data_IF_202682611331
#
_entry.id   IF_202682611331
#
_cell.length_a   1.000
_cell.length_b   1.000
_cell.length_c   1.000
_cell.angle_alpha   90.00
_cell.angle_beta   90.00
_cell.angle_gamma   90.00
#
_symmetry.space_group_name_H-M   'P 1'
#
loop_
_entity.id
_entity.type
_entity.pdbx_description
1 polymer ?
#
# COMPACT_ATOMS: atom_id res chain seq x y z
N UNK A 1 -1.02 11.51 -12.84
CA UNK A 1 0.16 12.72 -11.96
C UNK A 1 -0.69 11.37 -10.30
N UNK A 2 -0.65 10.30 -10.36
CA UNK A 2 -0.17 8.98 -9.56
C UNK A 2 0.05 8.02 -10.01
N UNK A 3 1.30 7.48 -9.46
CA UNK A 3 2.26 6.03 -9.60
C UNK A 3 2.30 5.84 -8.17
N UNK A 4 2.25 3.77 -8.41
CA UNK A 4 2.44 2.73 -7.27
C UNK A 4 3.74 2.35 -7.55
N UNK A 5 4.22 1.95 -6.56
CA UNK A 5 5.00 0.05 -7.14
C UNK A 5 5.04 -0.48 -5.36
N UNK A 6 5.49 -1.96 -6.06
CA UNK A 6 5.39 -2.75 -4.80
C UNK A 6 6.83 -3.48 -4.48
N UNK A 7 6.89 -3.68 -3.33
CA UNK A 7 7.72 -4.60 -2.85
C UNK A 7 6.95 -6.60 -2.32
N UNK A 8 7.54 -7.13 -2.68
CA UNK A 8 6.66 -8.75 -2.25
C UNK A 8 7.53 -9.11 -1.25
N UNK A 9 8.52 -8.62 -0.78
CA UNK A 9 9.15 -9.11 0.35
C UNK A 9 9.84 -10.77 0.08
N UNK A 10 10.31 -10.74 1.26
CA UNK A 10 10.94 -12.60 1.00
C UNK A 10 11.22 -13.22 2.10
N UNK A 11 11.58 -14.48 2.20
CA UNK A 11 11.59 -14.93 3.12
C UNK A 11 12.07 -14.29 5.22
N UNK A 12 13.41 -13.08 4.51
CA UNK A 12 13.85 -12.51 5.20
C UNK A 12 12.49 -11.48 5.67
N UNK A 13 11.87 -10.69 4.75
CA UNK A 13 11.27 -9.91 4.98
C UNK A 13 10.20 -10.27 4.49
N UNK A 14 9.10 -10.87 5.79
CA UNK A 14 7.63 -11.01 4.98
C UNK A 14 6.92 -9.49 4.80
N UNK A 15 5.60 -10.21 3.88
CA UNK A 15 4.80 -9.27 4.14
C UNK A 15 4.77 -8.03 3.12
N UNK A 16 5.94 -8.03 2.77
CA UNK A 16 5.98 -7.06 1.31
C UNK A 16 5.51 -5.07 1.77
N UNK A 17 5.36 -4.38 1.15
CA UNK A 17 5.37 -3.33 0.91
C UNK A 17 4.60 -2.42 -0.22
N UNK A 18 3.58 -1.48 -0.52
CA UNK A 18 3.23 -0.82 -1.31
C UNK A 18 3.49 0.58 -0.87
N UNK A 19 3.23 1.02 -2.35
CA UNK A 19 4.14 3.35 -2.06
C UNK A 19 3.07 3.63 -3.06
N UNK A 20 2.34 4.85 -2.66
CA UNK A 20 1.80 5.20 -3.40
C UNK A 20 2.18 6.78 -3.54
N UNK A 21 2.48 7.43 -4.78
CA UNK A 21 2.35 8.76 -4.58
C UNK A 21 1.64 9.76 -5.35
N UNK A 22 1.07 10.93 -5.08
CA UNK A 22 0.34 11.58 -6.00
C UNK A 22 1.10 13.16 -6.18
N UNK A 23 1.44 13.67 -7.36
CA UNK A 23 1.68 15.09 -7.92
C UNK A 23 0.43 15.47 -8.24
N UNK A 24 -0.87 15.14 -8.11
CA UNK A 24 -2.40 16.00 -7.82
C UNK A 24 -2.95 15.87 -7.26
N UNK A 25 -4.45 15.51 -7.03
CA UNK A 25 -5.38 14.89 -6.40
C UNK A 25 -5.10 13.74 -5.38
N UNK A 26 -5.87 13.03 -4.92
CA UNK A 26 -6.16 12.21 -4.32
C UNK A 26 -5.19 10.92 -5.19
N UNK A 27 -4.87 10.03 -4.75
CA UNK A 27 -4.37 8.69 -5.36
C UNK A 27 -5.02 7.72 -4.81
N UNK A 28 -5.46 6.97 -5.74
CA UNK A 28 -5.25 5.03 -5.49
C UNK A 28 -4.81 4.32 -6.65
N UNK A 29 -4.64 3.40 -6.08
CA UNK A 29 -3.54 2.17 -6.70
C UNK A 29 -4.04 0.90 -6.81
N UNK A 30 -4.98 0.29 -7.56
CA UNK A 30 -4.92 -1.17 -7.68
C UNK A 30 -3.47 -2.04 -8.04
N UNK A 31 -2.89 -2.72 -6.52
CA UNK A 31 -1.65 -3.23 -6.81
C UNK A 31 -1.50 -4.47 -6.01
N UNK A 32 -0.97 -5.40 -6.45
CA UNK A 32 -0.35 -6.79 -6.08
C UNK A 32 0.68 -6.48 -4.98
N UNK A 33 0.56 -7.20 -3.69
CA UNK A 33 2.16 -7.36 -2.93
C UNK A 33 1.72 -8.57 -2.62
N UNK A 34 1.26 -9.84 -2.99
CA UNK A 34 1.54 -10.93 -3.19
C UNK A 34 1.30 -12.09 -1.78
N UNK A 35 0.65 -10.86 -0.63
CA UNK A 35 0.39 -11.53 0.67
C UNK A 35 -1.43 -11.07 1.06
N UNK A 36 -2.34 -12.94 0.43
CA UNK A 36 -4.12 -12.14 0.96
C UNK A 36 -3.99 -12.11 2.40
N UNK A 37 -5.10 -11.76 2.71
CA UNK A 37 -5.93 -11.25 3.02
C UNK A 37 -5.06 -10.58 4.53
N UNK A 38 -3.94 -9.55 4.13
CA UNK A 38 -3.17 -9.56 4.86
C UNK A 38 -3.22 -7.85 5.25
N UNK A 39 -3.26 -7.20 6.14
CA UNK A 39 -3.70 -5.61 6.70
C UNK A 39 -2.49 -5.26 6.46
N UNK A 40 -2.76 -3.58 6.08
CA UNK A 40 -1.32 -3.27 5.99
C UNK A 40 -1.58 -1.66 6.39
N UNK A 41 -0.66 -0.83 6.98
CA UNK A 41 -0.89 0.31 7.45
C UNK A 41 -0.19 1.63 7.06
N UNK A 42 -0.87 2.63 6.73
CA UNK A 42 0.33 4.09 6.44
C UNK A 42 1.33 4.39 7.06
N UNK A 43 2.53 3.86 7.05
CA UNK A 43 3.85 4.58 8.10
C UNK A 43 3.98 6.32 8.33
N UNK A 44 3.59 6.94 7.10
CA UNK A 44 3.60 8.36 6.81
C UNK A 44 2.33 8.98 7.81
N UNK A 45 1.54 7.82 8.04
CA UNK A 45 0.41 8.52 8.97
C UNK A 45 -0.52 9.63 8.22
N UNK A 46 -0.54 9.55 7.07
CA UNK A 46 -1.18 10.93 6.49
C UNK A 46 -2.98 9.80 6.09
N UNK A 47 -3.16 8.23 5.77
CA UNK A 47 -4.28 7.99 6.07
C UNK A 47 -4.26 6.99 7.24
N UNK A 48 -5.33 6.79 8.45
CA UNK A 48 -5.44 6.19 9.77
C UNK A 48 -5.74 5.41 9.08
N UNK A 49 -6.92 4.75 7.82
CA UNK A 49 -7.73 4.02 8.06
C UNK A 49 -6.64 2.49 7.15
N UNK A 50 -6.86 1.73 7.63
CA UNK A 50 -6.18 0.54 7.09
C UNK A 50 -6.54 -0.22 6.05
N UNK A 51 -5.96 -1.15 5.06
CA UNK A 51 -6.02 -1.51 4.20
C UNK A 51 -5.96 -3.39 4.18
N UNK A 52 -6.81 -3.69 3.82
CA UNK A 52 -6.95 -5.56 3.75
C UNK A 52 -6.82 -6.04 2.69
N UNK A 53 -5.66 -6.72 1.95
CA UNK A 53 -5.69 -7.61 0.45
C UNK A 53 -6.66 -8.48 0.35
N UNK A 54 -7.49 -8.66 -0.73
CA UNK A 54 -8.23 -9.66 -0.91
C UNK A 54 -7.56 -11.10 -1.03
N UNK A 55 -8.15 -12.43 -1.51
CA UNK A 55 -7.82 -14.04 -1.43
C UNK A 55 -6.54 -13.72 -2.53
N UNK A 56 -6.20 -12.76 -3.36
CA UNK A 56 -5.25 -12.64 -4.42
C UNK A 56 -3.94 -12.09 -4.08
N UNK A 57 -4.07 -11.25 -2.69
CA UNK A 57 -2.66 -10.45 -2.59
C UNK A 57 -2.78 -9.12 -3.55
N UNK A 58 -3.88 -8.66 -3.56
CA UNK A 58 -4.16 -7.02 -3.68
C UNK A 58 -5.31 -6.54 -3.38
N UNK A 59 -4.73 -5.02 -3.72
CA UNK A 59 -5.53 -3.96 -2.73
C UNK A 59 -5.42 -2.55 -3.31
N UNK A 60 -6.57 -2.13 -2.90
CA UNK A 60 -6.57 -0.53 -3.60
C UNK A 60 -5.67 0.75 -2.34
N UNK A 61 -4.54 0.62 -2.74
CA UNK A 61 -4.04 1.45 -1.84
C UNK A 61 -3.95 2.96 -2.17
N UNK A 62 -3.77 3.49 -1.45
CA UNK A 62 -4.26 5.08 -0.87
C UNK A 62 -3.35 6.04 -1.12
N UNK A 63 -3.70 7.07 -1.47
CA UNK A 63 -2.33 8.50 -0.99
C UNK A 63 -3.10 9.74 -1.19
N UNK A 64 -2.82 10.85 -0.38
CA UNK A 64 -3.57 11.69 -0.43
C UNK A 64 -2.76 12.67 -1.14
N UNK A 65 -3.67 13.82 -1.77
CA UNK A 65 -2.79 15.23 -2.82
C UNK A 65 -1.94 15.17 -2.70
N UNK A 66 -0.59 15.18 -3.84
CA UNK A 66 0.35 16.17 -3.45
C UNK A 66 1.11 15.30 -2.68
N UNK A 67 1.03 14.45 -2.50
CA UNK A 67 2.05 13.56 -1.07
C UNK A 67 2.07 12.54 -1.28
N UNK A 68 3.07 11.62 -0.49
CA UNK A 68 3.15 9.98 -0.40
C UNK A 68 2.26 9.33 0.90
N UNK A 69 2.18 8.15 0.41
CA UNK A 69 2.41 7.09 1.56
C UNK A 69 2.53 5.90 1.29
N UNK A 70 3.39 5.12 2.19
CA UNK A 70 3.69 4.03 2.34
C UNK A 70 3.43 2.84 3.49
N UNK A 71 2.59 1.59 2.65
CA UNK A 71 2.14 0.75 3.28
C UNK A 71 3.12 -0.71 3.93
N UNK A 72 2.81 -0.77 5.17
CA UNK A 72 3.27 -1.83 5.53
C UNK A 72 2.49 -2.92 6.33
N UNK A 73 2.54 -3.78 6.20
CA UNK A 73 1.79 -4.98 6.73
C UNK A 73 2.07 -5.03 8.33
N UNK A 74 0.37 -5.01 8.69
CA UNK A 74 0.24 -5.10 10.12
C UNK A 74 0.44 -6.31 10.76
N UNK A 75 1.77 -5.75 12.03
CA UNK A 75 2.43 -7.12 12.88
C UNK A 75 0.79 -7.87 13.67
#
# INVERSE_FOLDING_TARGET
>A
NCIGWTRLGDEEHPGGMAVVLSNGGDGTKWMEVGHPNQTYLDITEHIDEPITTNSDGWADFRCQAGSVSVWIPQK
#
